data_IF_023855371148
#
_entry.id   IF_023855371148
#
_cell.length_a   1.000
_cell.length_b   1.000
_cell.length_c   1.000
_cell.angle_alpha   90.00
_cell.angle_beta   90.00
_cell.angle_gamma   90.00
#
_symmetry.space_group_name_H-M   'P 1'
#
loop_
_entity.id
_entity.type
_entity.pdbx_description
1 polymer ?
#
# COMPACT_ATOMS: atom_id res chain seq x y z
N UNK A 1 -4.89 -1.91 3.65
CA UNK A 1 -5.48 0.00 3.61
C UNK A 1 -7.09 -0.53 2.93
N UNK A 2 -8.15 -0.23 3.24
CA UNK A 2 -9.07 0.51 2.16
C UNK A 2 -9.52 1.70 1.66
N UNK A 3 -9.02 2.51 0.57
CA UNK A 3 -9.10 2.94 0.08
C UNK A 3 -10.86 3.52 -0.32
N UNK A 4 -11.53 4.82 0.00
CA UNK A 4 -12.54 5.16 -0.27
C UNK A 4 -12.63 5.08 -1.84
N UNK A 5 -13.87 4.93 -2.18
CA UNK A 5 -14.32 5.12 -3.53
C UNK A 5 -14.00 6.75 -3.54
N UNK A 6 -14.68 7.69 -2.95
CA UNK A 6 -13.88 8.76 -3.36
C UNK A 6 -12.40 9.22 -3.59
N UNK A 7 -11.62 8.45 -2.47
CA UNK A 7 -9.93 8.60 -2.80
C UNK A 7 -9.57 8.04 -3.71
N UNK A 8 -10.45 6.96 -4.33
CA UNK A 8 -9.74 6.66 -5.70
C UNK A 8 -10.15 7.46 -6.79
N UNK A 9 -11.06 8.19 -6.87
CA UNK A 9 -11.83 8.91 -7.49
C UNK A 9 -11.53 10.16 -8.02
N UNK A 10 -10.78 10.70 -6.49
CA UNK A 10 -10.08 11.93 -6.67
C UNK A 10 -8.32 11.75 -7.10
N UNK A 11 -8.08 10.70 -6.82
CA UNK A 11 -6.91 10.10 -7.35
C UNK A 11 -6.60 9.88 -9.16
N UNK A 12 -7.27 9.58 -9.20
CA UNK A 12 -7.78 9.22 -10.57
C UNK A 12 -7.96 10.88 -11.45
N UNK A 13 -8.95 11.71 -10.42
CA UNK A 13 -9.07 12.98 -11.58
C UNK A 13 -7.56 13.98 -11.33
N UNK A 14 -6.89 13.43 -10.38
CA UNK A 14 -6.19 14.35 -10.38
C UNK A 14 -4.94 13.94 -11.26
N UNK A 15 -4.53 12.64 -11.28
CA UNK A 15 -3.66 11.72 -12.63
C UNK A 15 -3.90 12.22 -13.67
N UNK A 16 -5.42 12.46 -14.16
CA UNK A 16 -5.52 12.79 -15.44
C UNK A 16 -5.58 13.93 -15.90
N UNK A 17 -5.41 15.27 -14.69
CA UNK A 17 -5.28 16.19 -14.66
C UNK A 17 -3.49 16.71 -14.47
N UNK A 18 -2.84 15.81 -14.65
CA UNK A 18 -1.63 15.62 -14.39
C UNK A 18 -0.68 16.50 -13.35
N UNK A 19 -1.64 16.52 -12.64
CA UNK A 19 -1.33 16.89 -10.67
C UNK A 19 -1.09 15.61 -9.78
N UNK A 20 -0.29 15.88 -8.74
CA UNK A 20 0.17 14.85 -7.68
C UNK A 20 -0.52 14.48 -7.15
N UNK A 21 -1.15 13.20 -6.38
CA UNK A 21 -1.94 12.41 -6.10
C UNK A 21 -1.54 12.17 -4.68
N UNK A 22 0.13 12.07 -4.53
CA UNK A 22 0.56 11.65 -2.97
C UNK A 22 0.27 12.14 -2.12
N UNK A 23 -0.31 13.43 -2.05
CA UNK A 23 -0.82 14.06 -0.85
C UNK A 23 -1.96 13.24 -0.30
N UNK A 24 -3.32 13.06 -1.59
CA UNK A 24 -4.07 12.66 -0.54
C UNK A 24 -3.84 11.24 0.12
N UNK A 25 -2.84 10.41 -0.83
CA UNK A 25 -2.63 9.44 0.10
C UNK A 25 -1.63 9.27 1.55
N UNK A 26 -1.18 10.44 1.52
CA UNK A 26 -0.68 10.95 2.94
C UNK A 26 -1.47 10.95 4.16
N UNK A 27 -2.28 11.89 3.89
CA UNK A 27 -3.58 12.38 4.52
C UNK A 27 -4.32 11.06 4.96
N UNK A 28 -4.66 10.38 3.96
CA UNK A 28 -5.23 9.25 3.95
C UNK A 28 -4.36 8.51 5.33
N UNK A 29 -3.18 7.93 4.75
CA UNK A 29 -2.34 7.24 6.20
C UNK A 29 -1.91 7.61 7.59
N UNK A 30 -2.11 9.10 7.23
CA UNK A 30 -1.90 9.84 8.89
C UNK A 30 -3.19 10.15 9.34
N UNK A 31 -4.62 9.97 8.83
CA UNK A 31 -5.64 10.08 9.62
C UNK A 31 -5.85 8.66 10.39
N UNK A 32 -5.51 7.62 9.02
CA UNK A 32 -6.08 5.77 9.91
C UNK A 32 -4.58 5.66 10.93
N UNK A 33 -3.52 6.46 11.06
CA UNK A 33 -2.57 6.31 12.18
C UNK A 33 -2.87 6.94 13.12
N UNK A 34 -3.45 8.13 13.41
CA UNK A 34 -4.22 8.97 14.55
C UNK A 34 -5.04 8.24 15.04
N UNK A 35 -6.37 7.50 14.23
CA UNK A 35 -7.38 7.25 14.52
C UNK A 35 -7.05 5.74 15.59
N UNK A 36 -6.23 4.97 14.92
CA UNK A 36 -5.35 3.70 15.11
C UNK A 36 -4.63 3.84 16.61
N UNK A 37 -3.82 5.07 16.74
CA UNK A 37 -2.89 5.52 18.00
C UNK A 37 -4.02 5.84 19.10
N UNK A 38 -4.85 6.73 19.27
CA UNK A 38 -6.13 6.70 19.94
C UNK A 38 -6.89 5.67 20.29
N UNK A 39 -7.22 4.48 19.55
CA UNK A 39 -7.62 3.65 19.92
C UNK A 39 -6.70 2.35 20.71
N UNK A 40 -5.33 2.53 20.40
CA UNK A 40 -4.49 1.43 21.09
C UNK A 40 -4.06 2.20 22.40
N UNK A 41 -4.35 3.58 22.70
CA UNK A 41 -3.86 4.56 23.87
C UNK A 41 -5.39 3.84 24.82
N UNK A 42 -6.44 3.98 24.34
CA UNK A 42 -7.86 3.98 24.90
C UNK A 42 -7.26 2.01 25.17
N UNK A 43 -6.96 0.90 24.64
CA UNK A 43 -6.96 0.04 24.79
C UNK A 43 -5.80 -0.35 25.93
N UNK A 44 -4.48 0.56 26.13
CA UNK A 44 -3.69 0.51 27.15
C UNK A 44 -4.45 0.83 28.51
N UNK A 45 -4.68 1.79 28.41
CA UNK A 45 -5.65 2.40 29.87
C UNK A 45 -6.63 1.31 30.51
N UNK A 46 -7.65 0.88 29.41
CA UNK A 46 -8.30 -0.37 29.52
C UNK A 46 -7.63 -1.33 30.44
N UNK A 47 -6.38 -2.14 29.67
CA UNK A 47 -5.58 -3.19 30.08
C UNK A 47 -4.51 -2.73 31.31
N UNK A 48 -4.28 -1.45 31.87
CA UNK A 48 -3.74 -0.62 33.28
C UNK A 48 -4.43 -0.86 33.69
N UNK A 49 -6.04 -0.16 33.82
CA UNK A 49 -7.05 -0.33 34.89
C UNK A 49 -6.90 -1.69 35.77
N UNK A 50 -7.35 -2.88 34.51
CA UNK A 50 -7.89 -3.87 35.22
C UNK A 50 -6.54 -5.38 35.31
N UNK A 51 -5.15 -5.08 35.07
CA UNK A 51 -4.12 -5.81 35.32
C UNK A 51 -3.21 -4.74 36.75
N UNK A 52 -2.81 -5.99 37.54
CA UNK A 52 -2.37 -5.85 38.66
C UNK A 52 -1.01 -5.84 38.28
N UNK A 53 -0.39 -6.23 37.59
CA UNK A 53 1.06 -6.72 37.59
C UNK A 53 1.77 -5.48 37.35
N UNK A 54 2.85 -5.43 37.27
CA UNK A 54 3.80 -4.23 37.57
C UNK A 54 4.98 -4.70 36.45
N UNK A 55 4.73 -5.73 35.71
CA UNK A 55 6.00 -6.06 34.98
C UNK A 55 5.31 -6.00 33.59
N UNK A 56 6.46 -6.36 32.48
CA UNK A 56 5.20 -6.50 30.97
C UNK A 56 4.92 -7.68 30.74
N UNK A 57 4.46 -8.20 31.66
CA UNK A 57 3.19 -9.82 31.62
C UNK A 57 2.02 -9.41 31.06
N UNK A 58 1.87 -8.30 31.54
CA UNK A 58 0.32 -7.24 31.19
C UNK A 58 0.06 -6.91 29.54
N UNK A 59 1.31 -6.32 29.36
CA UNK A 59 1.18 -6.40 27.88
C UNK A 59 1.31 -7.64 27.10
N UNK A 60 1.54 -8.41 27.47
CA UNK A 60 1.36 -9.96 26.49
C UNK A 60 0.20 -10.70 26.45
N UNK A 61 -0.06 -10.53 27.90
CA UNK A 61 -1.48 -11.12 28.39
C UNK A 61 -2.49 -10.54 27.34
N UNK A 62 -2.70 -8.88 27.46
CA UNK A 62 -3.63 -8.30 26.71
C UNK A 62 -3.44 -7.93 25.42
N UNK A 63 -2.46 -7.85 25.05
CA UNK A 63 -2.31 -7.01 23.55
C UNK A 63 -1.77 -8.39 22.60
N UNK A 64 -1.16 -9.79 23.00
CA UNK A 64 -0.63 -10.42 22.35
C UNK A 64 -1.66 -11.69 22.47
N UNK A 65 -1.73 -12.55 23.74
CA UNK A 65 -2.34 -14.06 24.17
C UNK A 65 -4.01 -13.50 24.13
N UNK A 66 -4.73 -12.52 23.77
CA UNK A 66 -5.90 -12.17 24.32
C UNK A 66 -6.30 -12.43 22.14
N UNK A 67 -7.57 -12.71 22.65
CA UNK A 67 -8.66 -13.11 21.35
C UNK A 67 -9.44 -11.78 21.09
N UNK A 68 -9.28 -10.49 21.72
CA UNK A 68 -9.45 -9.54 21.68
C UNK A 68 -9.20 -8.80 20.50
N UNK A 69 -7.98 -8.94 19.82
CA UNK A 69 -7.32 -8.75 19.24
C UNK A 69 -6.98 -9.86 17.20
N UNK A 70 -7.62 -8.95 16.03
CA UNK A 70 -6.96 -9.89 14.72
C UNK A 70 -5.83 -9.99 14.81
N UNK A 71 -5.22 -11.13 13.88
CA UNK A 71 -4.20 -11.39 13.94
C UNK A 71 -3.37 -10.39 13.18
N UNK A 72 -3.57 -9.54 12.66
CA UNK A 72 -2.44 -8.24 12.44
C UNK A 72 -2.22 -7.44 13.01
N UNK A 73 -3.15 -7.11 13.89
CA UNK A 73 -2.94 -5.76 15.33
C UNK A 73 -1.90 -7.13 15.96
N UNK A 74 -1.87 -8.14 16.61
CA UNK A 74 -1.28 -8.50 17.07
C UNK A 74 0.07 -8.83 17.10
N UNK A 75 0.33 -8.92 15.11
CA UNK A 75 1.73 -8.48 15.04
C UNK A 75 1.86 -7.41 15.04
N UNK A 76 1.61 -6.36 15.13
CA UNK A 76 1.99 -5.02 15.22
C UNK A 76 2.00 -4.38 16.84
N UNK A 77 1.31 -5.16 17.31
CA UNK A 77 1.55 -4.78 19.02
C UNK A 77 2.56 -5.60 19.23
N UNK A 78 3.13 -7.05 18.82
CA UNK A 78 4.75 -7.82 18.46
C UNK A 78 5.41 -6.82 17.96
N UNK A 79 5.40 -5.86 17.35
CA UNK A 79 6.34 -5.08 16.76
C UNK A 79 6.79 -5.29 15.07
N UNK A 80 6.07 -6.09 14.49
CA UNK A 80 6.36 -6.76 13.46
C UNK A 80 4.84 -7.08 12.68
N UNK A 81 5.10 -6.38 11.48
CA UNK A 81 4.26 -6.30 9.98
C UNK A 81 3.56 -7.72 9.73
N UNK A 82 2.80 -8.31 9.89
CA UNK A 82 2.38 -9.56 8.88
C UNK A 82 2.47 -10.15 7.46
N UNK A 83 3.12 -8.89 6.73
CA UNK A 83 3.85 -9.12 5.76
C UNK A 83 5.06 -9.94 5.58
N UNK A 84 6.01 -9.48 6.63
CA UNK A 84 7.24 -9.63 7.50
C UNK A 84 6.99 -11.05 8.09
N UNK A 85 6.35 -11.14 8.39
CA UNK A 85 5.88 -12.54 8.96
C UNK A 85 5.44 -13.48 7.47
N UNK A 86 4.98 -13.44 7.12
CA UNK A 86 4.83 -14.18 5.87
C UNK A 86 6.02 -14.51 4.70
N UNK A 87 6.97 -13.07 4.77
CA UNK A 87 8.10 -13.33 4.21
C UNK A 87 8.82 -14.33 5.07
N UNK A 88 9.34 -14.37 5.59
CA UNK A 88 9.75 -14.99 6.77
C UNK A 88 10.03 -16.15 6.75
N UNK A 89 8.67 -16.49 7.08
CA UNK A 89 8.26 -17.53 7.54
C UNK A 89 7.59 -18.43 6.64
N UNK A 90 7.06 -18.43 5.24
CA UNK A 90 6.19 -18.73 4.35
C UNK A 90 4.61 -18.80 4.41
N UNK A 91 4.21 -18.41 5.64
CA UNK A 91 2.71 -18.17 6.20
C UNK A 91 2.92 -16.98 7.56
N UNK A 92 1.16 -17.16 7.74
CA UNK A 92 1.13 -16.06 8.89
C UNK A 92 -0.25 -16.87 9.03
N UNK A 93 -0.11 -17.51 10.00
CA UNK A 93 -1.55 -18.01 10.71
C UNK A 93 -1.30 -17.58 11.52
N UNK A 94 -2.64 -17.39 12.48
CA UNK A 94 -2.94 -17.12 13.71
C UNK A 94 -1.58 -17.76 15.02
N UNK A 95 -1.68 -19.03 14.95
CA UNK A 95 -0.59 -19.58 15.72
C UNK A 95 1.09 -18.84 15.36
N UNK A 96 1.42 -18.93 14.69
CA UNK A 96 2.56 -18.73 13.88
C UNK A 96 2.87 -16.97 13.92
N UNK A 97 1.29 -16.10 14.38
CA UNK A 97 1.81 -14.69 14.31
C UNK A 97 1.89 -14.43 15.81
N UNK A 98 1.62 -15.56 16.75
CA UNK A 98 1.29 -15.58 18.11
C UNK A 98 2.91 -15.90 18.65
N UNK A 99 3.22 -16.80 18.02
CA UNK A 99 4.48 -17.15 18.82
C UNK A 99 5.66 -15.98 18.02
N UNK A 100 5.73 -15.63 17.01
CA UNK A 100 6.73 -14.95 16.59
C UNK A 100 6.41 -13.74 17.04
N UNK A 101 5.13 -13.12 18.10
CA UNK A 101 4.87 -12.04 18.28
C UNK A 101 5.51 -12.38 20.12
N UNK A 102 5.14 -13.12 20.49
CA UNK A 102 5.48 -13.34 21.71
C UNK A 102 7.06 -13.41 21.64
N UNK A 103 7.84 -14.29 20.86
CA UNK A 103 9.13 -13.98 20.73
C UNK A 103 9.77 -12.68 20.39
N UNK A 104 9.10 -11.96 19.53
CA UNK A 104 10.03 -10.62 19.64
C UNK A 104 10.08 -9.50 20.43
N UNK A 105 8.74 -9.33 21.51
CA UNK A 105 8.39 -8.74 22.49
C UNK A 105 9.88 -9.31 23.81
N UNK A 106 10.28 -10.64 23.84
CA UNK A 106 11.00 -11.27 25.12
C UNK A 106 12.48 -10.59 24.18
N UNK A 107 12.47 -10.54 22.90
CA UNK A 107 13.97 -10.15 22.55
C UNK A 107 13.92 -8.41 23.07
N UNK A 108 12.47 -7.53 22.72
CA UNK A 108 12.49 -6.43 22.16
C UNK A 108 12.92 -6.11 24.01
N UNK A 109 12.62 -6.87 25.00
CA UNK A 109 12.67 -6.40 26.64
C UNK A 109 13.95 -6.95 27.03
N UNK A 110 14.19 -7.49 26.62
CA UNK A 110 15.75 -7.78 26.88
C UNK A 110 16.98 -6.74 26.02
N UNK A 111 16.61 -5.86 24.79
CA UNK A 111 17.09 -5.16 24.36
C UNK A 111 17.12 -3.73 25.24
N UNK A 112 15.46 -3.79 25.45
CA UNK A 112 15.76 -2.35 25.94
C UNK A 112 16.44 -2.38 27.37
N UNK A 113 16.49 -3.79 28.57
CA UNK A 113 16.85 -3.80 29.66
C UNK A 113 18.55 -3.58 29.67
N UNK A 114 18.98 -4.25 28.73
CA UNK A 114 20.43 -3.81 28.60
C UNK A 114 20.53 -2.59 28.05
N UNK A 115 19.99 -1.33 27.51
CA UNK A 115 20.04 -0.41 27.07
C UNK A 115 19.74 0.75 28.58
N UNK A 116 18.93 0.02 29.29
CA UNK A 116 18.42 0.95 31.03
C UNK A 116 19.90 0.85 31.59
N UNK A 117 20.46 -0.31 31.58
CA UNK A 117 21.75 -0.38 32.95
C UNK A 117 23.10 0.08 31.95
N UNK A 118 22.76 0.54 30.67
CA UNK A 118 24.28 1.37 30.03
C UNK A 118 23.80 2.85 30.11
N UNK A 119 23.00 3.74 30.00
CA UNK A 119 22.79 4.88 29.92
C UNK A 119 22.16 5.66 31.34
N UNK A 120 22.83 6.75 32.20
CA UNK A 120 22.69 7.06 33.11
C UNK A 120 21.79 8.26 33.55
N UNK A 121 21.37 8.97 31.93
CA UNK A 121 20.68 10.30 31.71
C UNK A 121 19.09 10.18 31.28
N UNK A 122 18.31 9.55 30.58
CA UNK A 122 17.70 9.76 29.75
C UNK A 122 16.25 9.05 30.21
N UNK A 123 15.37 9.49 30.79
CA UNK A 123 14.07 8.76 30.78
C UNK A 123 12.82 8.91 29.63
N UNK A 124 11.93 7.91 29.51
CA UNK A 124 10.94 8.63 28.53
C UNK A 124 9.56 8.07 29.49
N UNK A 125 8.33 8.73 29.47
CA UNK A 125 7.83 8.30 30.01
C UNK A 125 6.41 9.10 28.99
N UNK A 126 5.33 7.64 29.17
CA UNK A 126 4.23 8.16 28.30
C UNK A 126 2.98 8.41 29.26
N UNK A 127 2.29 9.13 29.76
CA UNK A 127 0.97 9.40 30.55
C UNK A 127 0.34 9.54 29.87
N UNK A 128 -0.69 8.76 29.76
CA UNK A 128 -2.04 8.79 29.20
C UNK A 128 -3.23 9.23 29.92
N UNK A 129 -4.06 9.89 30.30
CA UNK A 129 -5.24 10.62 30.57
C UNK A 129 -6.58 10.61 30.05
N UNK A 130 -7.80 10.19 30.73
CA UNK A 130 -8.74 10.24 29.92
C UNK A 130 -9.52 10.27 31.30
N UNK A 131 -10.35 11.15 31.42
CA UNK A 131 -11.80 12.08 32.42
C UNK A 131 -10.43 11.90 33.75
N UNK A 132 -11.04 11.32 34.51
CA UNK A 132 -9.88 11.46 36.04
C UNK A 132 -9.24 10.59 36.14
N UNK A 133 -9.25 9.48 34.91
CA UNK A 133 -7.98 8.40 35.17
C UNK A 133 -6.82 8.57 34.24
N UNK A 134 -5.72 8.21 35.30
CA UNK A 134 -4.21 8.88 34.68
C UNK A 134 -3.92 7.16 34.69
N UNK A 135 -2.92 6.97 34.10
CA UNK A 135 -1.95 6.04 33.44
C UNK A 135 -0.47 6.45 33.25
N UNK A 136 0.65 5.86 33.58
CA UNK A 136 1.75 6.10 33.64
C UNK A 136 2.12 4.95 32.58
N UNK A 137 3.36 5.22 32.20
CA UNK A 137 3.81 3.84 31.57
C UNK A 137 5.41 4.01 31.70
N UNK A 138 6.16 2.92 32.15
CA UNK A 138 7.80 3.47 32.70
C UNK A 138 8.02 3.07 31.12
N UNK A 139 9.78 3.50 31.28
CA UNK A 139 10.47 3.75 30.44
C UNK A 139 10.66 2.12 29.39
N UNK A 140 10.17 0.87 29.65
CA UNK A 140 10.40 -0.11 29.37
C UNK A 140 8.98 0.04 28.62
N UNK A 141 8.10 -0.08 28.95
CA UNK A 141 6.30 0.14 28.84
C UNK A 141 6.40 1.13 27.43
N UNK A 142 6.74 2.03 27.56
CA UNK A 142 7.07 3.40 26.67
C UNK A 142 7.52 3.15 25.40
N UNK A 143 8.76 2.64 25.45
CA UNK A 143 9.72 2.43 24.54
C UNK A 143 9.03 0.82 23.69
N UNK A 144 8.29 0.32 23.94
CA UNK A 144 7.52 -0.98 23.77
C UNK A 144 6.52 -0.22 22.77
N UNK A 145 5.53 0.51 23.22
CA UNK A 145 4.23 1.07 22.62
C UNK A 145 4.60 2.27 21.38
N UNK A 146 6.18 2.48 21.55
CA UNK A 146 6.63 3.72 20.47
C UNK A 146 6.73 2.59 19.51
N UNK A 147 7.41 1.59 19.69
CA UNK A 147 7.59 0.24 18.72
C UNK A 147 6.54 -0.23 17.79
N UNK A 148 5.26 -0.58 18.49
CA UNK A 148 4.34 -0.84 17.96
C UNK A 148 3.58 0.30 17.15
N UNK A 149 3.82 1.50 17.61
CA UNK A 149 2.94 2.65 16.81
C UNK A 149 4.00 2.71 15.52
N UNK A 150 5.16 2.57 16.08
CA UNK A 150 6.34 2.84 14.57
C UNK A 150 6.07 2.02 13.88
N UNK A 151 5.73 0.49 13.93
CA UNK A 151 5.35 -0.76 13.18
C UNK A 151 3.98 -0.29 12.63
N UNK A 152 3.14 -0.15 13.06
CA UNK A 152 2.00 0.81 12.37
C UNK A 152 2.21 1.17 11.53
N UNK A 153 3.15 2.67 11.60
CA UNK A 153 2.62 3.61 11.09
C UNK A 153 3.29 3.30 8.85
N UNK A 154 4.65 2.23 9.51
CA UNK A 154 5.35 1.60 8.74
C UNK A 154 4.68 1.05 7.98
N UNK A 155 3.97 0.00 8.63
CA UNK A 155 2.60 -0.98 7.52
C UNK A 155 1.58 -0.28 6.77
N UNK A 156 1.10 0.87 7.82
CA UNK A 156 0.09 1.42 6.67
C UNK A 156 0.61 2.31 5.51
N UNK A 157 2.17 2.71 5.31
CA UNK A 157 2.74 3.44 4.76
C UNK A 157 3.08 2.16 3.42
N UNK A 158 3.29 1.36 3.61
CA UNK A 158 3.87 0.43 2.97
C UNK A 158 2.22 -0.29 1.91
N UNK A 159 1.34 -0.47 3.20
CA UNK A 159 -0.07 -0.99 2.39
C UNK A 159 -0.79 -0.21 1.71
N UNK A 160 -0.86 1.27 2.04
CA UNK A 160 -1.36 1.97 1.46
C UNK A 160 -1.06 2.37 -0.03
N UNK A 161 0.78 2.69 -0.44
CA UNK A 161 1.15 2.85 -1.90
C UNK A 161 0.84 1.61 -2.86
N UNK A 162 1.03 0.63 -2.08
CA UNK A 162 0.59 -0.80 -2.97
C UNK A 162 -1.19 -0.96 -3.44
N UNK A 163 -1.89 -0.70 -2.28
CA UNK A 163 -3.50 -0.71 -2.19
C UNK A 163 -3.78 0.19 -3.30
N UNK A 164 -3.64 1.38 -3.40
CA UNK A 164 -3.72 2.51 -4.09
C UNK A 164 -3.40 2.56 -5.65
N UNK A 165 -2.07 1.95 -5.99
CA UNK A 165 -1.81 1.58 -7.60
C UNK A 165 -2.59 0.43 -8.06
N UNK A 166 -3.14 -0.72 -7.31
CA UNK A 166 -3.50 -1.84 -7.82
C UNK A 166 -5.66 -1.07 -8.20
N UNK A 167 -5.50 -0.49 -7.25
CA UNK A 167 -7.20 0.53 -7.09
C UNK A 167 -7.30 0.91 -8.17
N UNK A 168 -6.43 1.66 -9.06
CA UNK A 168 -6.77 2.76 -9.65
C UNK A 168 -6.37 2.28 -10.79
N UNK A 169 -5.42 1.34 -11.07
CA UNK A 169 -5.41 0.66 -12.42
C UNK A 169 -6.64 0.71 -13.51
N UNK A 170 -7.65 0.02 -13.13
CA UNK A 170 -8.82 0.09 -13.96
C UNK A 170 -9.55 1.19 -14.02
N UNK A 171 -10.03 1.59 -13.05
CA UNK A 171 -10.66 3.21 -13.22
C UNK A 171 -10.15 3.97 -14.05
N UNK A 172 -9.11 4.37 -13.79
CA UNK A 172 -8.19 4.82 -14.90
C UNK A 172 -8.49 5.27 -15.99
N UNK A 173 -8.08 3.58 -16.35
CA UNK A 173 -8.19 3.29 -17.88
C UNK A 173 -9.58 3.45 -18.57
N UNK A 174 -10.71 3.30 -17.65
CA UNK A 174 -11.81 3.33 -17.83
C UNK A 174 -12.13 5.24 -18.19
N UNK A 175 -11.64 5.67 -17.37
CA UNK A 175 -12.14 7.07 -17.55
C UNK A 175 -11.14 7.54 -18.49
N UNK A 176 -9.85 7.11 -18.53
CA UNK A 176 -9.10 7.44 -20.14
C UNK A 176 -9.71 7.30 -21.40
N UNK A 177 -10.14 5.99 -21.53
CA UNK A 177 -11.22 5.37 -22.37
C UNK A 177 -12.49 6.60 -22.73
N UNK A 178 -12.88 6.59 -21.79
CA UNK A 178 -14.33 7.16 -21.72
C UNK A 178 -14.32 8.86 -22.29
N UNK A 179 -13.33 9.56 -21.47
CA UNK A 179 -13.10 11.21 -22.23
C UNK A 179 -12.23 11.12 -23.54
N UNK A 180 -11.59 9.69 -24.40
CA UNK A 180 -10.87 10.15 -25.38
C UNK A 180 -12.09 9.85 -26.27
N UNK A 181 -13.61 8.68 -25.94
CA UNK A 181 -14.66 8.29 -26.86
C UNK A 181 -14.46 6.77 -27.33
N UNK A 182 -13.91 5.84 -26.43
CA UNK A 182 -13.30 4.75 -27.03
C UNK A 182 -14.71 4.02 -26.52
N UNK A 183 -15.14 3.00 -27.13
CA UNK A 183 -16.28 2.63 -27.49
C UNK A 183 -16.03 1.26 -25.96
N UNK A 184 -17.15 1.04 -25.78
CA UNK A 184 -16.45 -0.31 -24.64
C UNK A 184 -16.30 -1.94 -25.03
N UNK A 185 -17.18 -1.90 -26.58
CA UNK A 185 -16.94 -2.99 -27.41
C UNK A 185 -15.07 -3.26 -27.90
N UNK A 186 -14.46 -1.97 -27.59
CA UNK A 186 -13.19 -1.76 -27.74
C UNK A 186 -12.16 -2.07 -26.46
N UNK A 187 -12.64 -2.73 -25.46
CA UNK A 187 -12.16 -2.51 -24.04
C UNK A 187 -12.36 -3.73 -23.16
N UNK A 188 -11.47 -4.27 -22.96
CA UNK A 188 -11.85 -5.81 -22.37
C UNK A 188 -11.10 -5.43 -20.75
N UNK A 189 -12.02 -5.45 -19.61
CA UNK A 189 -11.49 -4.52 -17.92
C UNK A 189 -12.21 -5.81 -17.13
N UNK A 190 -11.75 -6.96 -17.57
CA UNK A 190 -12.31 -8.61 -16.74
C UNK A 190 -11.31 -8.62 -15.75
N UNK A 191 -11.56 -8.95 -14.68
CA UNK A 191 -10.24 -9.33 -13.82
C UNK A 191 -10.23 -10.64 -14.32
N UNK A 192 -8.83 -10.81 -14.08
CA UNK A 192 -7.32 -11.49 -14.60
C UNK A 192 -8.24 -12.84 -14.08
N UNK A 193 -7.96 -13.92 -14.58
CA UNK A 193 -8.57 -15.31 -14.25
C UNK A 193 -7.49 -16.00 -14.69
N UNK A 194 -6.41 -16.66 -13.71
CA UNK A 194 -5.34 -17.53 -14.41
C UNK A 194 -5.83 -19.03 -15.09
N UNK A 195 -5.24 -18.70 -16.24
CA UNK A 195 -5.90 -19.95 -16.96
C UNK A 195 -4.82 -21.33 -16.45
N UNK A 196 -5.23 -21.93 -15.65
CA UNK A 196 -4.55 -23.30 -14.89
C UNK A 196 -3.92 -24.23 -16.05
N UNK A 197 -4.49 -23.98 -17.34
CA UNK A 197 -4.07 -24.93 -18.73
C UNK A 197 -2.30 -24.34 -19.71
N UNK A 198 -2.09 -23.10 -19.25
CA UNK A 198 -0.93 -22.42 -19.87
C UNK A 198 0.30 -22.28 -18.84
N UNK A 199 1.19 -22.80 -19.53
CA UNK A 199 2.72 -22.81 -18.64
C UNK A 199 2.77 -21.66 -18.04
N UNK A 200 2.29 -20.42 -18.82
CA UNK A 200 2.20 -19.14 -18.40
C UNK A 200 1.38 -18.25 -19.03
N UNK A 201 0.67 -17.86 -17.89
CA UNK A 201 -0.34 -16.82 -18.04
C UNK A 201 -0.49 -15.47 -16.78
N UNK A 202 -0.30 -14.44 -17.17
CA UNK A 202 0.78 -13.73 -15.87
C UNK A 202 -0.91 -12.39 -16.48
N UNK A 203 -1.10 -11.70 -15.21
CA UNK A 203 -2.39 -10.92 -15.53
C UNK A 203 -1.48 -9.20 -16.12
N UNK A 204 -2.83 -9.00 -16.73
CA UNK A 204 -2.29 -7.70 -17.20
C UNK A 204 -3.58 -6.76 -16.96
N UNK A 205 -3.00 -5.56 -16.35
CA UNK A 205 -3.74 -4.93 -16.01
C UNK A 205 -5.18 -4.14 -16.65
N UNK A 206 -5.25 -3.66 -17.82
CA UNK A 206 -6.46 -3.62 -19.07
C UNK A 206 -5.74 -4.05 -20.13
N UNK A 207 -6.82 -4.21 -21.22
CA UNK A 207 -6.72 -4.39 -22.74
C UNK A 207 -8.16 -3.83 -23.01
N UNK A 208 -7.32 -3.43 -24.83
CA UNK A 208 -7.82 -2.80 -25.69
C UNK A 208 -7.46 -3.53 -27.11
N UNK A 209 -9.05 -3.47 -28.09
CA UNK A 209 -8.81 -3.92 -29.35
C UNK A 209 -8.52 -2.75 -30.26
N UNK A 210 -8.10 -3.57 -31.50
CA UNK A 210 -7.87 -2.71 -32.52
C UNK A 210 -9.45 -2.71 -33.55
N UNK A 211 -9.63 -1.98 -34.54
CA UNK A 211 -10.72 -1.42 -35.19
C UNK A 211 -11.85 -2.67 -35.45
N UNK A 212 -10.81 -3.73 -36.40
CA UNK A 212 -11.65 -4.98 -36.40
C UNK A 212 -11.67 -6.26 -35.56
N UNK A 213 -10.51 -5.69 -34.23
CA UNK A 213 -10.50 -6.70 -33.43
C UNK A 213 -9.78 -8.04 -33.40
N UNK A 214 -8.87 -7.76 -34.21
CA UNK A 214 -7.99 -8.84 -35.16
C UNK A 214 -6.45 -9.02 -33.72
N UNK A 215 -6.65 -7.65 -33.21
CA UNK A 215 -5.36 -7.44 -32.43
C UNK A 215 -5.52 -6.92 -31.00
N UNK A 216 -5.42 -7.77 -29.99
CA UNK A 216 -5.47 -7.26 -28.26
C UNK A 216 -3.88 -6.97 -27.93
N UNK A 217 -4.33 -5.11 -27.27
CA UNK A 217 -3.46 -4.92 -26.88
C UNK A 217 -3.41 -4.66 -25.13
N UNK A 218 -2.45 -5.23 -24.84
CA UNK A 218 -1.98 -5.17 -23.60
C UNK A 218 -1.66 -3.93 -22.87
N UNK A 219 -2.30 -3.29 -21.71
CA UNK A 219 -2.12 -2.23 -21.09
C UNK A 219 -1.54 -2.86 -20.18
N UNK A 220 -1.02 -2.30 -19.68
CA UNK A 220 0.23 -1.88 -17.87
C UNK A 220 -0.23 -0.07 -17.31
N UNK A 221 -0.30 -0.29 -16.24
CA UNK A 221 -0.61 0.92 -15.68
C UNK A 221 0.30 0.82 -14.03
N UNK A 222 1.30 2.07 -13.63
CA UNK A 222 2.13 1.99 -12.86
C UNK A 222 2.31 3.33 -11.71
N UNK A 223 1.61 3.09 -10.94
CA UNK A 223 1.97 4.72 -9.91
C UNK A 223 3.66 4.37 -9.57
N UNK A 224 4.19 5.37 -9.83
CA UNK A 224 5.86 4.68 -9.69
C UNK A 224 6.27 5.80 -9.10
N UNK A 225 7.47 5.64 -8.19
CA UNK A 225 8.35 6.36 -7.57
C UNK A 225 9.47 6.85 -8.16
N UNK A 226 10.00 7.78 -8.03
CA UNK A 226 11.20 8.51 -8.69
C UNK A 226 12.25 6.99 -8.28
N UNK A 227 12.20 6.79 -7.36
CA UNK A 227 13.41 5.88 -6.91
C UNK A 227 13.24 4.61 -7.16
N UNK A 228 12.00 3.94 -7.83
CA UNK A 228 12.11 3.00 -8.69
C UNK A 228 11.47 2.38 -10.05
N UNK A 229 12.96 3.29 -11.06
CA UNK A 229 12.50 3.01 -12.64
C UNK A 229 12.50 1.98 -12.54
N UNK A 230 12.71 0.74 -12.17
CA UNK A 230 12.98 -0.62 -13.35
C UNK A 230 11.42 -1.29 -12.60
N UNK A 231 10.83 -0.34 -12.26
CA UNK A 231 9.07 -0.57 -12.08
C UNK A 231 8.55 -0.82 -13.62
N UNK A 232 9.06 -0.27 -14.51
CA UNK A 232 8.76 0.02 -16.41
C UNK A 232 9.07 -0.95 -16.59
N UNK A 233 10.07 -2.31 -16.34
CA UNK A 233 10.37 -3.15 -16.92
C UNK A 233 8.92 -4.47 -16.86
N UNK A 234 8.51 -4.29 -15.75
CA UNK A 234 6.91 -4.66 -16.06
C UNK A 234 6.47 -5.04 -17.14
N UNK A 235 6.74 -4.25 -18.42
CA UNK A 235 6.31 -4.04 -19.63
C UNK A 235 6.38 -4.91 -20.22
N UNK A 236 7.96 -5.75 -20.06
CA UNK A 236 8.48 -7.02 -21.08
C UNK A 236 8.14 -8.13 -20.03
N UNK A 237 8.14 -7.94 -18.64
CA UNK A 237 7.53 -9.32 -17.89
C UNK A 237 6.13 -9.47 -18.36
N UNK A 238 5.21 -8.78 -18.87
CA UNK A 238 3.81 -8.65 -19.45
C UNK A 238 3.63 -8.83 -20.72
N UNK A 239 4.94 -8.68 -21.65
CA UNK A 239 3.95 -8.61 -22.78
C UNK A 239 3.18 -7.23 -23.17
N UNK A 240 3.47 -6.25 -22.23
CA UNK A 240 2.44 -5.19 -22.42
C UNK A 240 3.17 -4.25 -23.85
N UNK A 241 1.76 -3.44 -24.79
CA UNK A 241 2.26 -3.19 -25.93
C UNK A 241 1.70 -1.26 -25.55
N UNK A 242 1.02 -1.15 -24.31
CA UNK A 242 0.59 0.63 -24.09
C UNK A 242 1.20 0.52 -22.08
N UNK A 243 2.40 1.69 -22.06
CA UNK A 243 2.15 1.47 -20.44
C UNK A 243 1.84 3.01 -19.93
N UNK A 244 1.24 3.23 -18.82
CA UNK A 244 0.49 4.08 -18.55
C UNK A 244 1.40 4.56 -17.16
N UNK A 245 1.65 5.48 -17.26
CA UNK A 245 2.64 5.90 -15.52
C UNK A 245 2.68 7.11 -15.25
N UNK A 246 2.39 7.43 -14.07
CA UNK A 246 2.49 8.92 -13.26
C UNK A 246 3.65 9.58 -13.49
N UNK A 247 5.32 8.75 -13.47
CA UNK A 247 6.30 9.34 -13.77
C UNK A 247 7.06 8.49 -14.68
N UNK A 248 7.98 8.68 -15.43
CA UNK A 248 8.77 7.86 -16.07
C UNK A 248 10.13 8.90 -16.48
N UNK A 249 11.07 8.38 -16.14
CA UNK A 249 12.72 8.57 -15.91
C UNK A 249 12.81 9.12 -18.01
N UNK A 250 13.92 9.51 -18.08
CA UNK A 250 14.38 9.45 -19.68
C UNK A 250 14.71 7.97 -20.07
N UNK A 251 15.16 7.37 -19.37
CA UNK A 251 16.00 6.10 -19.39
C UNK A 251 14.57 5.18 -20.03
N UNK A 252 13.49 5.09 -19.04
CA UNK A 252 12.23 4.53 -19.09
C UNK A 252 11.59 4.74 -21.07
N UNK A 253 11.47 6.38 -21.24
CA UNK A 253 11.27 6.66 -22.39
C UNK A 253 12.11 6.12 -23.74
N UNK A 254 13.12 6.16 -23.23
CA UNK A 254 13.86 5.73 -24.23
C UNK A 254 14.08 3.87 -24.52
N UNK A 255 13.78 3.21 -23.52
CA UNK A 255 13.70 1.87 -23.46
C UNK A 255 12.40 1.51 -24.16
N UNK A 256 11.70 2.05 -23.78
CA UNK A 256 9.75 1.99 -24.00
C UNK A 256 10.33 1.97 -25.64
N UNK A 257 10.56 3.05 -26.31
CA UNK A 257 10.81 3.70 -27.93
C UNK A 257 11.27 2.51 -28.41
N UNK A 258 12.29 1.95 -27.74
CA UNK A 258 13.52 0.91 -28.67
C UNK A 258 12.69 0.11 -28.25
N UNK A 259 11.56 -0.65 -27.63
CA UNK A 259 10.79 -2.36 -27.38
C UNK A 259 9.86 -1.77 -28.45
N UNK A 260 9.52 -0.35 -28.67
CA UNK A 260 8.23 -0.60 -29.82
C UNK A 260 6.71 -0.08 -28.98
N UNK A 261 7.10 0.33 -27.66
CA UNK A 261 5.81 0.08 -26.75
C UNK A 261 5.63 1.47 -26.34
N UNK A 262 4.09 1.91 -26.99
CA UNK A 262 3.23 3.32 -26.47
C UNK A 262 3.55 3.14 -25.37
N UNK A 263 3.43 4.60 -24.79
CA UNK A 263 3.88 5.11 -23.64
C UNK A 263 2.60 6.46 -23.27
N UNK A 264 2.36 6.59 -21.89
CA UNK A 264 1.56 7.69 -21.35
C UNK A 264 2.68 8.21 -19.90
N UNK A 265 2.78 9.33 -19.76
CA UNK A 265 3.12 10.19 -18.65
C UNK A 265 2.18 11.12 -18.15
N UNK A 266 1.56 10.69 -16.92
CA UNK A 266 0.81 11.46 -16.75
C UNK A 266 1.12 12.89 -15.89
N UNK A 267 2.00 12.84 -14.46
CA UNK A 267 2.38 13.59 -14.26
C UNK A 267 3.28 14.79 -14.87
N UNK A 268 2.42 16.09 -14.64
CA UNK A 268 2.87 17.29 -15.00
C UNK A 268 2.32 17.21 -16.94
N UNK A 269 1.93 16.35 -17.39
CA UNK A 269 1.29 16.33 -18.63
C UNK A 269 -0.10 16.87 -18.63
N UNK A 270 -0.78 18.41 -19.14
CA UNK A 270 -1.80 19.17 -18.70
C UNK A 270 -2.20 18.47 -20.64
N UNK A 271 -1.50 17.32 -21.39
CA UNK A 271 -2.05 17.69 -22.89
C UNK A 271 -1.90 15.76 -22.68
N UNK A 272 -2.43 15.27 -21.59
CA UNK A 272 -2.64 13.81 -21.20
C UNK A 272 -3.90 13.17 -22.68
N UNK A 273 -4.96 13.85 -22.57
CA UNK A 273 -5.84 13.43 -23.24
C UNK A 273 -5.69 13.17 -24.87
N UNK A 274 -4.94 14.08 -25.12
CA UNK A 274 -4.14 14.41 -26.49
C UNK A 274 -3.30 13.36 -26.75
N UNK A 275 -2.71 13.07 -25.87
CA UNK A 275 -1.30 12.21 -25.84
C UNK A 275 -1.58 10.65 -26.08
N UNK A 276 -2.62 10.35 -25.25
CA UNK A 276 -3.31 9.01 -25.24
C UNK A 276 -4.43 9.04 -26.29
N UNK A 277 -4.99 9.55 -27.19
CA UNK A 277 -5.64 9.93 -28.51
C UNK A 277 -4.32 9.48 -29.59
N UNK A 278 -3.24 10.34 -29.68
CA UNK A 278 -2.43 9.61 -30.36
C UNK A 278 -1.89 8.26 -30.13
N UNK A 279 -1.64 7.64 -28.66
CA UNK A 279 -1.53 6.30 -28.69
C UNK A 279 -2.97 5.56 -29.45
N UNK A 280 -3.84 5.42 -29.38
CA UNK A 280 -5.13 4.74 -29.98
C UNK A 280 -5.02 5.28 -31.33
N UNK A 281 -4.82 6.44 -32.25
CA UNK A 281 -4.71 6.50 -34.14
C UNK A 281 -3.49 5.49 -34.45
N UNK A 282 -2.10 5.85 -33.02
CA UNK A 282 -0.91 4.54 -33.77
C UNK A 282 -1.39 3.28 -34.03
N UNK A 283 -2.35 2.69 -33.24
CA UNK A 283 -2.71 1.61 -32.64
C UNK A 283 -3.96 0.75 -33.05
N UNK A 284 -4.40 1.66 -33.92
CA UNK A 284 -5.53 1.54 -34.96
C UNK A 284 -6.90 1.68 -33.67
N UNK A 285 -6.73 1.87 -32.57
CA UNK A 285 -8.15 1.67 -31.52
C UNK A 285 -8.89 2.87 -31.91
N UNK A 286 -10.27 2.23 -32.46
CA UNK A 286 -11.42 3.10 -32.24
C UNK A 286 -11.27 4.40 -31.07
N UNK A 287 -11.77 5.32 -31.37
CA UNK A 287 -12.24 6.48 -30.80
C UNK A 287 -13.05 7.64 -31.45
N UNK A 288 -13.73 8.53 -30.43
CA UNK A 288 -14.63 9.70 -30.96
C UNK A 288 -13.51 10.83 -31.07
N UNK A 289 -13.43 11.49 -32.43
CA UNK A 289 -13.15 12.68 -32.09
C UNK A 289 -14.16 13.79 -31.46
N UNK A 290 -14.45 13.83 -30.42
CA UNK A 290 -14.98 14.83 -29.48
C UNK A 290 -14.03 16.35 -29.40
#
# INVERSE_FOLDING_TARGET
MRFSQIAIQNTVSKLLNGQDYREEILNEINLNFLDFTLDFFKNILDAKMNDKALNMSWYKKWFINSDKFKSDEVAIFGGMNKKSITNIYGSATKTIILDVANANINYLENIISSLESNDDNIGISIRISYKQIVVELNLSESLLVINALATKKIALRGGAWSSIGKRVEKPLMLELCSLCGVDRKYINAEIFKKDSILEFDREVDFKLYNNNKTKEYRVEVKLMGRGNPESADAVIARDSHIFIADTLSLQNKNQLKSLGIEFLELKNNANCLSDFKNILLRLDIPFKNK
#
